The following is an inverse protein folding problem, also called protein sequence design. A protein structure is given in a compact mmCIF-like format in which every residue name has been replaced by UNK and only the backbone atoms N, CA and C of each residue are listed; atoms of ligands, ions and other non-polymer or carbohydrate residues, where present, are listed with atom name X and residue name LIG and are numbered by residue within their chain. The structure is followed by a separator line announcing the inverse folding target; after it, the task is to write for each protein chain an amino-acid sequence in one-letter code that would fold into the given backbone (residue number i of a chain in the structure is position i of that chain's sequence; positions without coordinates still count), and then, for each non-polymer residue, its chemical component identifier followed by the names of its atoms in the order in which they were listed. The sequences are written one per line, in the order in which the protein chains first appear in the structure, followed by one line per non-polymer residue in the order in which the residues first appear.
data_IF_336137730334
#
_entry.id   IF_336137730334
#
_cell.length_a   1.000
_cell.length_b   1.000
_cell.length_c   1.000
_cell.angle_alpha   90.00
_cell.angle_beta   90.00
_cell.angle_gamma   90.00
#
_symmetry.space_group_name_H-M   'P 1'
#
loop_
_entity.id
_entity.type
_entity.pdbx_description
1 polymer ?
#
# COMPACT_ATOMS: atom_id res chain seq x y z
N UNK A 1 -30.44 8.42 10.46
CA UNK A 1 -29.36 8.26 11.43
C UNK A 1 -29.33 8.86 12.83
N UNK A 2 -29.76 10.13 13.03
CA UNK A 2 -29.47 11.36 14.14
C UNK A 2 -31.26 11.29 14.62
N UNK A 3 -32.47 10.84 13.55
CA UNK A 3 -33.56 11.39 14.26
C UNK A 3 -34.23 12.70 13.69
N UNK A 4 -33.35 13.47 13.33
CA UNK A 4 -33.60 14.62 13.21
C UNK A 4 -34.14 14.63 11.60
N UNK A 5 -35.46 15.71 11.59
CA UNK A 5 -35.77 16.36 9.80
C UNK A 5 -34.76 17.71 9.01
N UNK A 6 -34.54 16.23 8.24
CA UNK A 6 -33.56 17.57 7.59
C UNK A 6 -33.31 19.15 7.35
N UNK A 7 -34.54 19.41 7.13
CA UNK A 7 -34.97 21.12 7.06
C UNK A 7 -35.06 21.48 9.01
N UNK A 8 -35.05 21.03 9.89
CA UNK A 8 -34.98 21.24 11.11
C UNK A 8 -33.98 22.27 11.31
N UNK A 9 -34.11 23.44 11.97
CA UNK A 9 -33.66 24.85 12.33
C UNK A 9 -32.71 24.48 13.24
N UNK A 10 -31.65 24.85 13.03
CA UNK A 10 -30.28 24.55 13.98
C UNK A 10 -30.81 24.61 15.91
N UNK A 11 -31.66 25.85 16.09
CA UNK A 11 -32.01 26.37 17.22
C UNK A 11 -33.31 25.43 17.53
N UNK A 12 -33.83 24.86 17.09
CA UNK A 12 -34.52 23.66 17.72
C UNK A 12 -34.06 22.25 17.67
N UNK A 13 -33.18 22.34 17.40
CA UNK A 13 -32.23 20.77 17.93
C UNK A 13 -31.97 20.93 19.37
N UNK A 14 -32.80 19.99 19.75
CA UNK A 14 -32.63 19.71 21.49
C UNK A 14 -31.35 18.86 22.02
N UNK A 15 -31.05 19.26 23.50
CA UNK A 15 -29.73 18.95 23.66
C UNK A 15 -29.57 17.20 23.38
N UNK A 16 -30.48 16.12 23.22
CA UNK A 16 -30.73 15.18 22.92
C UNK A 16 -30.29 14.73 21.96
N UNK A 17 -30.97 15.30 20.58
CA UNK A 17 -30.82 15.19 19.22
C UNK A 17 -29.51 15.34 19.10
N UNK A 18 -28.70 16.78 19.55
CA UNK A 18 -27.34 17.37 19.45
C UNK A 18 -26.50 15.89 19.88
N UNK A 19 -26.53 15.46 21.11
CA UNK A 19 -25.85 14.02 21.56
C UNK A 19 -26.07 12.94 20.61
N UNK A 20 -26.90 12.63 19.96
CA UNK A 20 -27.36 11.42 18.88
C UNK A 20 -26.74 11.75 17.49
N UNK A 21 -26.93 13.07 17.18
CA UNK A 21 -25.87 13.78 15.78
C UNK A 21 -24.68 13.18 16.45
N UNK A 22 -23.78 13.81 17.23
CA UNK A 22 -22.54 13.46 17.20
C UNK A 22 -21.82 12.36 17.69
N UNK A 23 -23.01 11.20 18.36
CA UNK A 23 -22.71 9.70 18.40
C UNK A 23 -22.72 9.61 16.65
N UNK A 24 -23.84 9.82 16.32
CA UNK A 24 -23.98 9.26 14.74
C UNK A 24 -22.75 9.78 13.33
N UNK A 25 -22.05 10.96 13.44
CA UNK A 25 -21.16 11.62 12.78
C UNK A 25 -19.71 11.35 13.14
N UNK A 26 -19.70 11.27 14.51
CA UNK A 26 -17.90 10.88 15.41
C UNK A 26 -17.55 9.13 15.19
N UNK A 27 -19.21 8.65 15.56
CA UNK A 27 -19.07 6.89 15.59
C UNK A 27 -19.82 6.49 14.49
N UNK A 28 -19.75 7.09 13.12
CA UNK A 28 -20.48 6.24 12.18
C UNK A 28 -19.69 4.77 11.76
N UNK A 29 -20.06 4.03 12.14
CA UNK A 29 -19.70 2.66 11.92
C UNK A 29 -20.72 2.10 10.19
N UNK A 30 -19.11 1.04 9.87
CA UNK A 30 -19.58 0.48 8.64
C UNK A 30 -19.36 -0.83 9.13
N UNK A 31 -20.01 -1.93 8.47
CA UNK A 31 -19.56 -3.57 8.15
C UNK A 31 -19.13 -3.62 7.32
N UNK A 32 -17.50 -4.20 7.46
CA UNK A 32 -16.80 -4.15 6.49
C UNK A 32 -17.56 -5.97 5.63
N UNK A 33 -17.48 -5.97 4.27
CA UNK A 33 -18.40 -6.91 3.81
C UNK A 33 -16.94 -7.75 3.08
N UNK A 34 -15.81 -7.13 2.87
CA UNK A 34 -14.63 -7.81 2.05
C UNK A 34 -13.75 -6.76 1.50
N UNK A 35 -12.74 -6.74 0.88
CA UNK A 35 -11.98 -5.75 0.29
C UNK A 35 -12.39 -5.95 -1.10
N UNK A 36 -11.70 -4.97 -1.91
CA UNK A 36 -11.59 -5.51 -3.39
C UNK A 36 -10.83 -5.67 -4.30
N UNK A 37 -12.05 -6.50 -5.13
CA UNK A 37 -10.31 -7.65 -6.01
C UNK A 37 -9.39 -7.28 -6.32
N UNK A 38 -8.44 -8.21 -6.20
CA UNK A 38 -6.93 -7.53 -6.49
C UNK A 38 -6.71 -7.00 -7.65
N UNK A 39 -7.26 -7.02 -8.94
CA UNK A 39 -7.65 -5.99 -9.97
C UNK A 39 -7.55 -4.43 -9.77
N UNK A 40 -7.86 -4.21 -8.71
CA UNK A 40 -8.14 -2.61 -8.02
C UNK A 40 -7.15 -1.82 -7.16
N UNK A 41 -6.25 -3.34 -6.74
CA UNK A 41 -5.14 -2.88 -5.62
C UNK A 41 -4.23 -1.69 -6.66
N UNK A 42 -3.52 -0.79 -5.32
CA UNK A 42 -2.67 -0.42 -6.33
C UNK A 42 -1.22 -1.15 -5.74
N UNK A 43 -0.52 -2.36 -4.95
CA UNK A 43 0.20 -2.85 -4.64
C UNK A 43 -0.14 -4.01 -4.37
N UNK A 44 0.82 -4.86 -5.15
CA UNK A 44 0.62 -6.31 -3.94
C UNK A 44 1.74 -6.39 -3.26
N UNK A 45 1.18 -7.07 -2.00
CA UNK A 45 2.05 -7.70 -0.81
C UNK A 45 2.42 -8.94 -1.00
N UNK A 46 3.40 -9.50 -1.04
CA UNK A 46 4.46 -10.51 -1.45
C UNK A 46 5.34 -10.65 -2.47
N UNK A 47 5.97 -11.72 -3.09
CA UNK A 47 6.74 -11.24 -3.89
C UNK A 47 7.91 -12.70 -4.02
N UNK A 48 8.78 -12.63 -4.73
CA UNK A 48 10.18 -13.09 -4.30
C UNK A 48 10.53 -12.93 -3.19
N UNK A 49 11.14 -13.83 -2.24
CA UNK A 49 11.69 -13.37 -1.15
C UNK A 49 12.73 -13.17 -0.87
N UNK A 50 13.29 -11.93 -0.62
CA UNK A 50 14.00 -11.27 0.24
C UNK A 50 15.47 -11.91 0.97
N UNK A 51 15.13 -13.12 1.50
CA UNK A 51 16.14 -13.90 1.95
C UNK A 51 17.14 -14.33 0.45
N UNK A 52 16.19 -14.63 -0.29
CA UNK A 52 17.22 -15.21 -1.86
C UNK A 52 18.14 -14.20 -2.75
N UNK A 53 17.68 -12.83 -2.42
CA UNK A 53 17.91 -11.77 -3.35
C UNK A 53 19.50 -11.26 -2.11
N UNK A 54 20.67 -11.20 -2.75
CA UNK A 54 21.99 -10.08 -2.37
C UNK A 54 20.89 -8.40 -2.39
N UNK A 55 21.00 -8.19 -0.93
CA UNK A 55 20.51 -6.58 -1.33
C UNK A 55 21.72 -5.52 -1.78
N UNK A 56 22.76 -5.76 -1.90
CA UNK A 56 23.69 -4.80 -2.51
C UNK A 56 23.84 -4.67 -4.19
N UNK A 57 23.47 -5.85 -4.23
CA UNK A 57 23.11 -6.39 -5.50
C UNK A 57 22.66 -6.50 -6.51
N UNK A 58 21.02 -6.61 -5.96
CA UNK A 58 19.44 -7.86 -6.17
C UNK A 58 19.60 -8.79 -7.02
N UNK A 59 20.72 -9.61 -7.08
CA UNK A 59 21.07 -10.67 -7.53
C UNK A 59 20.33 -11.53 -7.14
N UNK A 60 20.00 -12.82 -7.63
CA UNK A 60 19.40 -14.34 -6.78
C UNK A 60 20.52 -14.83 -6.07
N UNK A 61 20.44 -15.21 -5.25
CA UNK A 61 21.22 -15.97 -4.40
C UNK A 61 21.36 -17.59 -4.63
N UNK A 62 19.97 -17.75 -5.89
CA UNK A 62 20.00 -19.56 -5.93
C UNK A 62 20.17 -19.79 -8.05
N UNK A 63 20.07 -18.61 -8.62
CA UNK A 63 20.43 -18.50 -9.91
C UNK A 63 21.68 -17.46 -10.52
N UNK A 64 22.78 -17.52 -10.44
CA UNK A 64 23.57 -16.97 -11.59
C UNK A 64 23.05 -16.40 -12.27
N UNK A 65 23.28 -14.88 -12.67
CA UNK A 65 23.00 -13.96 -13.69
C UNK A 65 21.37 -13.78 -13.42
N UNK A 66 20.55 -13.36 -12.94
CA UNK A 66 19.29 -13.36 -12.40
C UNK A 66 19.35 -12.22 -11.57
N UNK A 67 18.63 -11.84 -11.82
CA UNK A 67 18.33 -10.25 -11.11
C UNK A 67 17.04 -9.81 -10.85
N UNK A 68 16.25 -9.31 -9.54
CA UNK A 68 15.20 -8.56 -9.50
C UNK A 68 15.01 -7.45 -8.93
N UNK A 69 14.02 -6.47 -9.65
CA UNK A 69 13.57 -5.05 -8.95
C UNK A 69 12.11 -4.94 -9.11
N UNK A 70 11.62 -4.08 -8.55
CA UNK A 70 10.39 -3.18 -8.40
C UNK A 70 9.53 -4.38 -7.56
N UNK A 71 7.99 -3.99 -7.84
CA UNK A 71 6.91 -4.68 -7.00
C UNK A 71 7.29 -6.34 -7.22
N UNK A 72 7.90 -6.62 -7.86
CA UNK A 72 8.29 -8.57 -8.08
C UNK A 72 8.72 -8.96 -6.90
N UNK A 73 9.62 -8.20 -6.13
CA UNK A 73 10.31 -8.76 -5.06
C UNK A 73 9.31 -8.29 -3.60
N UNK A 74 8.88 -9.32 -2.81
CA UNK A 74 8.18 -8.48 -1.04
C UNK A 74 9.02 -7.66 -1.25
N UNK A 75 8.54 -6.75 -1.15
CA UNK A 75 8.63 -5.67 -0.47
C UNK A 75 7.47 -4.27 -1.41
N UNK A 76 6.40 -3.70 -0.52
CA UNK A 76 5.22 -3.04 -0.21
C UNK A 76 5.17 -1.98 0.84
N UNK A 77 5.05 -0.70 0.62
CA UNK A 77 4.69 0.53 1.07
C UNK A 77 3.49 1.39 1.53
N UNK A 78 3.43 1.84 2.18
CA UNK A 78 1.93 2.94 2.27
C UNK A 78 2.16 3.95 1.15
N UNK A 79 1.11 4.58 0.49
CA UNK A 79 0.57 5.31 -0.16
C UNK A 79 1.65 6.93 0.27
N UNK A 80 2.24 7.33 -0.89
CA UNK A 80 2.93 8.56 -0.85
C UNK A 80 4.51 8.79 -1.77
N UNK A 81 4.45 7.20 -2.60
CA UNK A 81 5.65 7.42 -3.24
C UNK A 81 6.58 6.61 -2.66
N UNK A 82 6.87 5.99 -1.65
CA UNK A 82 7.23 4.87 -1.31
C UNK A 82 7.39 3.57 -2.19
N UNK A 83 6.96 2.98 -2.76
CA UNK A 83 6.54 2.23 -3.92
C UNK A 83 7.29 2.46 -5.06
N UNK A 84 7.49 3.27 -5.61
CA UNK A 84 7.94 4.37 -6.30
C UNK A 84 9.56 3.83 -6.34
N UNK A 85 10.30 4.72 -5.30
CA UNK A 85 11.12 5.30 -4.53
C UNK A 85 12.32 3.66 -4.56
N UNK A 86 10.89 2.43 -4.29
CA UNK A 86 11.61 1.18 -3.91
C UNK A 86 11.95 0.33 -5.50
N UNK A 87 10.80 1.03 -6.40
CA UNK A 87 11.15 0.53 -7.68
C UNK A 87 12.27 1.24 -8.53
N UNK A 88 12.60 2.21 -8.12
CA UNK A 88 13.97 2.90 -8.96
C UNK A 88 15.04 2.73 -8.18
N UNK A 89 15.28 2.82 -6.59
CA UNK A 89 16.46 2.41 -6.36
C UNK A 89 16.80 0.68 -6.13
N UNK A 90 16.13 -0.36 -6.28
CA UNK A 90 16.34 -1.71 -6.71
C UNK A 90 16.32 -1.98 -8.44
N UNK A 91 15.95 -0.97 -8.82
CA UNK A 91 16.12 -0.95 -10.63
C UNK A 91 17.38 -0.21 -10.75
N UNK A 92 17.86 0.49 -10.30
CA UNK A 92 19.40 0.96 -10.33
C UNK A 92 19.98 0.16 -9.83
N UNK A 93 20.10 -0.58 -9.13
CA UNK A 93 21.23 -1.26 -8.53
C UNK A 93 21.08 -2.56 -9.01
N UNK A 94 20.12 -3.25 -9.48
CA UNK A 94 20.13 -4.34 -10.76
C UNK A 94 20.93 -3.91 -11.46
N UNK A 95 20.22 -2.94 -11.84
CA UNK A 95 21.16 -2.86 -14.03
C UNK A 95 22.49 -2.43 -13.62
N UNK A 96 22.81 -2.03 -12.61
CA UNK A 96 24.61 -1.20 -12.50
C UNK A 96 25.44 -3.13 -12.59
N UNK A 97 24.89 -3.86 -11.69
CA UNK A 97 25.12 -4.95 -11.04
C UNK A 97 25.15 -6.23 -12.35
N UNK A 98 23.45 -5.71 -12.65
CA UNK A 98 23.87 -7.12 -14.10
C UNK A 98 24.76 -6.88 -15.24
N UNK A 99 24.77 -5.12 -15.59
CA UNK A 99 26.18 -5.02 -16.25
C UNK A 99 27.28 -5.10 -16.02
N UNK A 100 27.89 -5.11 -14.79
CA UNK A 100 28.57 -5.14 -14.29
C UNK A 100 29.04 -6.97 -14.51
N UNK A 101 28.02 -7.45 -14.17
CA UNK A 101 28.21 -9.25 -14.14
C UNK A 101 28.24 -9.76 -16.04
N UNK A 102 27.80 -9.06 -17.01
CA UNK A 102 27.89 -9.48 -18.08
C UNK A 102 29.45 -9.09 -18.42
N UNK A 103 29.99 -8.15 -18.18
CA UNK A 103 31.09 -7.40 -18.88
C UNK A 103 31.94 -8.52 -18.15
N UNK A 104 31.98 -9.29 -16.97
CA UNK A 104 33.03 -10.33 -16.45
C UNK A 104 32.71 -11.31 -16.58
N UNK A 105 31.94 -11.89 -17.73
CA UNK A 105 31.59 -13.09 -18.39
C UNK A 105 32.67 -13.69 -19.91
#
# INVERSE_FOLDING_TARGET
AAGIPPDTQGCRITGQERTRLVQVVKGFRFTIEGPLPMTSAMVTAGGVALNEIDPRTMASRIVDGLFFCGEVIDIDAETGGYNLQAAFSTGYTAGESAAAFSKNR
#
